data_IF_569520339449
#
_entry.id   IF_569520339449
#
_cell.length_a   1.000
_cell.length_b   1.000
_cell.length_c   1.000
_cell.angle_alpha   90.00
_cell.angle_beta   90.00
_cell.angle_gamma   90.00
#
_symmetry.space_group_name_H-M   'P 1'
#
loop_
_entity.id
_entity.type
_entity.pdbx_description
1 polymer ?
#
# COMPACT_ATOMS: atom_id res chain seq x y z
N UNK A 1 26.93 2.67 25.15
CA UNK A 1 26.52 1.42 25.79
C UNK A 1 26.81 0.41 24.30
N UNK A 2 27.24 -0.48 24.20
CA UNK A 2 27.29 -1.72 23.07
C UNK A 2 26.65 -2.96 23.45
N UNK A 3 25.42 -2.70 22.22
CA UNK A 3 24.10 -3.38 22.09
C UNK A 3 24.44 -4.84 20.90
N UNK A 4 23.96 -5.81 21.37
CA UNK A 4 24.21 -6.77 20.50
C UNK A 4 22.72 -7.37 20.28
N UNK A 5 22.31 -7.22 19.21
CA UNK A 5 21.08 -7.79 19.09
C UNK A 5 20.78 -9.10 18.40
N UNK A 6 20.65 -10.25 19.14
CA UNK A 6 20.66 -11.09 18.51
C UNK A 6 18.80 -11.55 18.29
N UNK A 7 18.54 -11.85 16.63
CA UNK A 7 17.19 -11.55 16.00
C UNK A 7 17.08 -12.54 14.70
N UNK A 8 15.65 -12.75 14.93
CA UNK A 8 15.06 -12.99 13.73
C UNK A 8 13.93 -12.12 13.51
N UNK A 9 13.82 -12.30 11.48
CA UNK A 9 12.47 -11.66 11.41
C UNK A 9 11.97 -10.08 12.17
N UNK A 10 10.55 -10.02 11.98
CA UNK A 10 10.37 -8.85 12.06
C UNK A 10 10.28 -8.44 13.79
N UNK A 11 10.68 -9.29 14.76
CA UNK A 11 10.71 -9.07 16.35
C UNK A 11 12.15 -8.58 16.28
N UNK A 12 13.23 -9.09 15.65
CA UNK A 12 14.26 -8.51 15.69
C UNK A 12 14.77 -7.07 15.32
N UNK A 13 13.86 -6.47 13.55
CA UNK A 13 14.04 -5.51 12.97
C UNK A 13 13.68 -4.34 14.10
N UNK A 14 11.89 -4.93 15.36
CA UNK A 14 11.84 -3.70 15.74
C UNK A 14 12.95 -3.11 17.28
N UNK A 15 13.06 -4.20 17.58
CA UNK A 15 14.17 -4.40 18.77
C UNK A 15 15.42 -3.49 18.33
N UNK A 16 15.89 -3.64 16.76
CA UNK A 16 16.90 -3.54 16.41
C UNK A 16 16.64 -1.02 16.50
N UNK A 17 15.63 -1.01 15.53
CA UNK A 17 14.65 0.29 15.31
C UNK A 17 14.74 1.16 16.78
N UNK A 18 14.49 -0.04 17.94
CA UNK A 18 13.83 1.06 19.04
C UNK A 18 15.06 1.25 19.53
N UNK A 19 16.09 0.58 19.72
CA UNK A 19 17.78 0.59 20.46
C UNK A 19 18.50 1.37 19.97
N UNK A 20 18.18 1.97 18.62
CA UNK A 20 18.92 2.75 17.91
C UNK A 20 18.46 3.98 17.75
N UNK A 21 17.31 4.55 18.80
CA UNK A 21 17.01 5.62 19.38
C UNK A 21 17.83 6.05 20.88
N UNK A 22 18.45 5.29 21.10
CA UNK A 22 19.07 5.52 22.07
C UNK A 22 20.27 5.75 22.46
N UNK A 23 21.07 4.75 21.05
CA UNK A 23 22.58 4.59 21.50
C UNK A 23 23.21 4.56 20.29
N UNK A 24 24.18 5.09 19.56
CA UNK A 24 24.95 5.09 18.21
C UNK A 24 25.91 3.42 18.26
N UNK A 25 26.04 2.46 19.22
CA UNK A 25 26.59 1.24 18.54
C UNK A 25 25.58 0.49 19.05
N UNK A 26 24.82 0.04 17.89
CA UNK A 26 24.02 -1.18 18.37
C UNK A 26 24.02 -2.02 16.76
N UNK A 27 24.47 -3.54 17.15
CA UNK A 27 24.55 -4.46 16.60
C UNK A 27 23.25 -5.27 16.02
N UNK A 28 23.79 -6.19 15.04
CA UNK A 28 22.68 -7.70 15.03
C UNK A 28 23.89 -8.77 14.41
N UNK A 29 22.89 -9.59 14.87
CA UNK A 29 23.31 -10.88 14.19
C UNK A 29 22.07 -11.63 14.62
N UNK A 30 22.01 -12.68 13.32
CA UNK A 30 20.87 -13.75 12.85
C UNK A 30 21.61 -14.56 12.03
N UNK A 31 21.32 -15.95 12.64
CA UNK A 31 21.54 -17.27 11.79
C UNK A 31 21.20 -17.42 10.39
N UNK A 32 19.92 -16.72 9.84
CA UNK A 32 18.98 -17.33 8.81
C UNK A 32 19.04 -15.92 7.74
N UNK A 33 19.74 -15.04 8.50
CA UNK A 33 19.65 -14.16 7.03
C UNK A 33 20.59 -14.20 6.05
N UNK A 34 20.04 -13.69 4.61
CA UNK A 34 20.41 -14.21 3.50
C UNK A 34 21.31 -12.33 3.39
N UNK A 35 22.42 -12.75 3.24
CA UNK A 35 23.86 -11.19 3.88
C UNK A 35 23.53 -9.88 2.10
N UNK A 36 22.67 -10.47 1.58
CA UNK A 36 22.63 -9.75 0.68
C UNK A 36 21.63 -8.20 0.56
N UNK A 37 22.66 -7.12 0.78
CA UNK A 37 22.07 -5.87 1.03
C UNK A 37 21.89 -4.87 2.31
N UNK A 38 22.71 -5.59 3.14
CA UNK A 38 22.35 -5.20 4.84
C UNK A 38 23.88 -4.51 5.09
N UNK A 39 23.72 -3.16 6.17
CA UNK A 39 24.70 -2.12 6.52
C UNK A 39 25.89 -2.55 7.36
N UNK A 40 27.02 -1.41 7.66
CA UNK A 40 27.74 -1.53 8.54
C UNK A 40 27.25 -2.23 9.97
N UNK A 41 26.48 -2.44 10.25
CA UNK A 41 26.24 -2.88 11.58
C UNK A 41 25.60 -4.28 11.97
N UNK A 42 25.90 -4.99 11.01
CA UNK A 42 25.55 -6.66 10.96
C UNK A 42 27.08 -7.63 11.13
N UNK A 43 27.18 -8.15 12.54
CA UNK A 43 28.27 -8.78 12.88
C UNK A 43 28.54 -10.46 11.90
N UNK A 44 29.80 -10.86 11.50
CA UNK A 44 29.27 -12.03 10.62
C UNK A 44 29.72 -13.55 11.66
N UNK A 45 29.90 -13.10 12.58
CA UNK A 45 31.04 -13.97 13.39
C UNK A 45 30.58 -13.51 15.35
N UNK A 46 30.43 -14.39 16.07
CA UNK A 46 30.51 -13.86 17.21
C UNK A 46 31.45 -14.09 17.75
N UNK A 47 32.50 -14.48 17.46
CA UNK A 47 34.07 -14.53 17.99
C UNK A 47 34.33 -13.09 17.45
N UNK A 48 33.88 -12.23 17.07
CA UNK A 48 34.26 -10.47 17.21
C UNK A 48 35.12 -10.13 18.09
N UNK A 49 36.22 -9.69 18.07
CA UNK A 49 36.98 -8.41 18.99
C UNK A 49 36.31 -7.46 19.88
N UNK A 50 34.78 -7.25 19.40
CA UNK A 50 34.12 -6.14 20.19
C UNK A 50 33.27 -6.35 21.21
N UNK A 51 33.64 -5.92 22.37
CA UNK A 51 33.22 -6.33 23.63
C UNK A 51 31.81 -5.73 23.85
N UNK A 52 30.90 -6.13 24.27
CA UNK A 52 29.52 -5.89 24.28
C UNK A 52 29.44 -5.46 25.80
N UNK A 53 28.22 -4.65 26.12
CA UNK A 53 27.77 -4.63 27.39
C UNK A 53 26.76 -5.39 28.08
N UNK A 54 26.20 -5.12 26.24
CA UNK A 54 24.47 -6.32 26.61
C UNK A 54 24.12 -6.81 25.20
N UNK A 55 23.67 -7.63 25.80
CA UNK A 55 23.25 -8.85 24.55
C UNK A 55 21.88 -9.16 24.53
N UNK A 56 20.49 -8.80 23.64
CA UNK A 56 19.39 -9.20 24.10
C UNK A 56 18.83 -10.20 22.62
N UNK A 57 18.03 -11.12 23.58
CA UNK A 57 17.84 -11.97 22.29
C UNK A 57 16.43 -12.14 22.26
N UNK A 58 16.47 -11.97 21.12
CA UNK A 58 14.88 -11.39 20.54
C UNK A 58 14.50 -12.24 19.63
N UNK A 59 13.36 -13.16 20.63
CA UNK A 59 12.25 -13.76 19.99
C UNK A 59 11.33 -14.11 20.95
N UNK A 60 10.33 -14.69 19.66
CA UNK A 60 9.00 -14.80 20.27
C UNK A 60 8.49 -15.22 21.40
N UNK A 61 9.15 -16.81 21.97
CA UNK A 61 8.98 -17.48 22.83
C UNK A 61 10.18 -17.71 23.76
N UNK A 62 9.49 -17.90 25.31
CA UNK A 62 10.81 -17.93 26.31
C UNK A 62 11.74 -19.11 26.15
N UNK A 63 11.10 -20.62 25.66
CA UNK A 63 11.81 -21.81 25.59
C UNK A 63 12.63 -21.48 24.34
N UNK A 64 12.50 -20.93 23.28
CA UNK A 64 13.72 -20.89 22.00
C UNK A 64 14.85 -19.97 22.52
N UNK A 65 14.36 -18.76 23.52
CA UNK A 65 15.41 -17.57 24.17
C UNK A 65 16.10 -18.99 25.17
N UNK A 66 15.75 -19.86 25.61
CA UNK A 66 16.66 -20.53 27.08
C UNK A 66 18.06 -21.42 26.04
N UNK A 67 17.54 -22.11 24.55
CA UNK A 67 18.12 -22.40 23.65
C UNK A 67 19.12 -21.56 23.35
N UNK A 68 18.72 -20.25 22.96
CA UNK A 68 20.00 -19.09 22.36
C UNK A 68 20.74 -18.86 23.36
N UNK A 69 20.38 -18.51 24.50
CA UNK A 69 21.28 -18.21 25.86
C UNK A 69 22.32 -19.62 25.72
N UNK A 70 21.86 -20.68 25.93
CA UNK A 70 22.86 -21.45 26.39
C UNK A 70 24.12 -21.49 24.91
N UNK A 71 23.63 -21.18 23.89
CA UNK A 71 24.84 -21.17 23.15
C UNK A 71 26.13 -20.00 22.74
N UNK A 72 24.66 -18.57 23.11
CA UNK A 72 25.61 -17.65 23.33
C UNK A 72 26.34 -17.24 24.66
N UNK A 73 26.02 -18.25 25.47
CA UNK A 73 27.00 -18.35 27.14
C UNK A 73 28.29 -19.32 26.37
N UNK A 74 28.43 -19.09 25.10
CA UNK A 74 29.65 -19.97 24.86
C UNK A 74 30.94 -19.17 24.13
N UNK A 75 30.44 -17.89 24.32
CA UNK A 75 30.98 -16.72 24.12
C UNK A 75 31.18 -15.82 24.70
N UNK A 76 30.08 -15.33 25.17
CA UNK A 76 29.49 -14.36 26.69
C UNK A 76 29.60 -14.63 27.72
N UNK A 77 29.82 -13.70 28.59
CA UNK A 77 29.25 -13.73 30.13
C UNK A 77 27.58 -14.22 30.06
N UNK A 78 26.97 -15.35 30.74
CA UNK A 78 25.36 -15.05 31.12
C UNK A 78 24.84 -14.15 31.89
N UNK A 79 25.31 -12.94 32.21
CA UNK A 79 24.94 -11.71 33.30
C UNK A 79 24.51 -10.81 31.40
N UNK A 80 25.26 -10.70 31.01
CA UNK A 80 24.93 -9.16 30.40
C UNK A 80 23.85 -10.26 28.91
N UNK A 81 23.24 -11.32 29.06
CA UNK A 81 22.21 -12.07 27.76
C UNK A 81 21.00 -11.94 28.62
N UNK A 82 20.60 -11.16 28.01
CA UNK A 82 19.06 -11.04 28.88
C UNK A 82 18.12 -11.22 27.63
N UNK A 83 16.67 -11.37 28.03
CA UNK A 83 15.31 -12.02 26.83
C UNK A 83 15.37 -10.61 26.83
N UNK A 84 14.64 -10.02 25.51
CA UNK A 84 14.18 -8.98 24.72
C UNK A 84 13.08 -9.59 24.23
N UNK A 85 11.71 -9.69 24.87
CA UNK A 85 10.39 -9.99 24.08
C UNK A 85 9.72 -8.03 23.69
N UNK A 86 8.99 -7.86 22.89
CA UNK A 86 8.56 -6.37 22.49
C UNK A 86 8.78 -5.80 21.14
N UNK A 87 8.83 -5.36 20.52
CA UNK A 87 7.17 -5.03 20.30
C UNK A 87 6.54 -5.41 19.21
N UNK A 88 5.13 -6.27 18.89
CA UNK A 88 4.77 -7.59 18.05
C UNK A 88 4.13 -6.44 17.00
N UNK A 89 3.88 -5.28 17.47
CA UNK A 89 3.68 -4.46 15.74
C UNK A 89 4.50 -3.37 15.39
N UNK A 90 4.05 -3.28 13.91
CA UNK A 90 5.15 -2.21 13.47
C UNK A 90 4.89 -1.01 13.93
N UNK A 91 5.94 -0.53 14.90
CA UNK A 91 6.18 1.01 15.36
C UNK A 91 5.70 1.86 13.77
N UNK A 92 5.48 3.04 13.67
CA UNK A 92 5.29 3.88 12.97
C UNK A 92 6.99 4.63 13.66
N UNK A 93 7.56 5.13 12.55
CA UNK A 93 9.00 6.56 13.07
C UNK A 93 8.24 7.37 13.95
N UNK A 94 7.22 8.29 13.75
CA UNK A 94 6.42 8.89 14.76
C UNK A 94 6.32 8.61 16.45
N UNK A 95 5.63 7.26 16.21
CA UNK A 95 5.97 6.18 17.28
C UNK A 95 7.33 6.12 18.28
N UNK A 96 7.98 5.88 17.22
CA UNK A 96 9.56 5.29 17.83
C UNK A 96 10.16 6.97 18.47
N UNK A 97 10.02 7.98 17.89
CA UNK A 97 10.57 9.04 18.71
C UNK A 97 9.77 9.95 18.99
N UNK A 98 8.53 9.23 19.57
CA UNK A 98 7.69 9.72 20.39
C UNK A 98 8.24 9.51 21.98
N UNK A 99 8.76 7.98 21.78
CA UNK A 99 9.12 6.98 22.72
C UNK A 99 10.23 7.84 22.48
N UNK A 100 11.02 7.37 22.13
CA UNK A 100 12.82 8.28 22.54
C UNK A 100 12.81 9.27 23.23
N UNK A 101 12.00 10.61 22.77
CA UNK A 101 11.49 11.64 24.12
C UNK A 101 11.05 11.49 25.26
N UNK A 102 10.06 10.61 25.47
CA UNK A 102 9.41 10.43 26.81
C UNK A 102 10.00 9.16 27.63
N UNK A 103 11.02 8.33 26.71
CA UNK A 103 11.36 6.97 27.54
C UNK A 103 12.27 7.31 28.59
N UNK A 104 12.64 6.80 29.68
CA UNK A 104 13.41 6.90 30.79
C UNK A 104 15.14 5.74 30.21
N UNK A 105 15.85 6.91 29.59
CA UNK A 105 17.22 5.83 29.42
C UNK A 105 18.11 4.73 30.27
N UNK A 106 17.90 5.24 31.92
CA UNK A 106 17.61 4.61 33.03
C UNK A 106 17.40 2.94 32.96
N UNK A 107 16.66 2.96 32.41
CA UNK A 107 15.57 1.57 33.00
C UNK A 107 16.10 0.85 31.50
N UNK A 108 16.81 1.19 30.11
CA UNK A 108 17.22 0.22 29.36
C UNK A 108 18.68 -0.15 29.73
N UNK A 109 19.53 0.82 30.71
CA UNK A 109 20.98 0.76 30.88
C UNK A 109 20.97 -0.19 31.97
N UNK A 110 19.97 -0.08 32.93
CA UNK A 110 19.54 -1.48 33.45
C UNK A 110 19.10 -2.42 33.21
N UNK A 111 18.84 -2.61 32.14
CA UNK A 111 17.78 -3.73 31.30
C UNK A 111 17.09 -4.42 32.16
N UNK A 112 16.16 -3.70 33.28
CA UNK A 112 14.69 -3.93 33.86
C UNK A 112 13.73 -4.66 32.97
N UNK A 113 14.10 -5.64 32.89
CA UNK A 113 11.91 -6.13 31.22
C UNK A 113 11.31 -5.51 31.63
N UNK A 114 10.65 -6.19 32.68
CA UNK A 114 9.63 -5.92 33.81
C UNK A 114 8.93 -4.26 33.51
N UNK A 115 9.64 -3.51 33.75
CA UNK A 115 9.38 -2.34 34.09
C UNK A 115 9.96 -1.70 32.79
N UNK A 116 10.49 -1.93 31.84
CA UNK A 116 10.69 -2.04 30.64
C UNK A 116 9.41 -1.40 29.58
N UNK A 117 8.61 -3.17 29.91
CA UNK A 117 7.62 -3.48 29.38
C UNK A 117 6.26 -2.88 29.78
N UNK A 118 6.25 -2.37 31.18
CA UNK A 118 5.37 -1.12 31.48
C UNK A 118 5.68 -0.15 31.25
N UNK A 119 6.83 0.76 30.59
CA UNK A 119 6.75 2.11 30.55
C UNK A 119 6.82 2.43 28.96
N UNK A 120 6.58 1.14 28.60
CA UNK A 120 6.22 0.95 27.22
C UNK A 120 4.48 0.93 26.88
N UNK A 121 3.97 0.06 27.57
CA UNK A 121 2.78 0.39 27.87
C UNK A 121 2.19 1.56 27.65
N UNK A 122 2.49 2.61 29.17
CA UNK A 122 2.02 3.26 29.77
C UNK A 122 2.33 4.91 28.28
N UNK A 123 3.77 4.61 27.59
CA UNK A 123 4.30 5.66 26.73
C UNK A 123 2.61 5.10 25.60
N UNK A 124 2.58 3.56 25.27
CA UNK A 124 1.68 3.71 24.11
C UNK A 124 0.23 4.28 24.01
N UNK A 125 -0.35 4.39 25.88
CA UNK A 125 -1.84 4.89 26.09
C UNK A 125 -1.23 6.61 26.06
N UNK A 126 -0.30 7.30 26.50
CA UNK A 126 0.01 8.38 26.36
C UNK A 126 0.11 8.75 24.77
N UNK A 127 0.32 8.09 23.87
CA UNK A 127 0.79 8.42 22.54
C UNK A 127 -0.31 8.11 21.65
N UNK A 128 -1.44 7.49 22.24
CA UNK A 128 -2.88 7.17 21.77
C UNK A 128 -3.60 8.80 22.21
N UNK A 129 -3.13 9.39 23.27
CA UNK A 129 -3.70 10.32 23.82
C UNK A 129 -3.29 11.46 22.67
N UNK A 130 -2.34 11.83 22.80
CA UNK A 130 -1.59 12.51 21.86
C UNK A 130 -1.91 12.52 20.69
N UNK A 131 -2.15 11.67 20.37
CA UNK A 131 -2.49 11.32 18.54
C UNK A 131 -3.89 12.00 18.64
N UNK A 132 -4.81 11.63 19.27
CA UNK A 132 -6.04 12.14 19.19
C UNK A 132 -6.00 13.55 19.16
N UNK A 133 -5.65 14.14 20.18
CA UNK A 133 -5.32 15.83 20.33
C UNK A 133 -4.45 16.26 18.81
N UNK A 134 -3.69 15.79 18.55
CA UNK A 134 -2.73 16.13 17.60
C UNK A 134 -3.66 16.17 16.39
N UNK A 135 -4.06 15.32 15.99
CA UNK A 135 -5.40 15.12 14.38
C UNK A 135 -6.23 15.73 14.88
N UNK A 136 -6.78 15.98 15.86
CA UNK A 136 -8.06 17.25 16.13
C UNK A 136 -7.28 18.32 15.97
N UNK A 137 -6.11 18.99 16.26
CA UNK A 137 -5.80 20.26 15.86
C UNK A 137 -5.46 20.14 14.80
N UNK A 138 -4.82 20.03 13.66
CA UNK A 138 -4.65 19.68 11.99
C UNK A 138 -5.81 19.17 11.24
N UNK A 139 -7.20 18.68 12.19
CA UNK A 139 -8.23 18.91 10.94
C UNK A 139 -8.87 20.16 11.56
N UNK A 140 -8.76 20.56 12.99
CA UNK A 140 -9.22 22.29 12.60
C UNK A 140 -8.66 23.08 11.99
N UNK A 141 -7.10 23.32 12.05
CA UNK A 141 -6.12 23.73 11.23
C UNK A 141 -6.61 23.81 9.50
N UNK A 142 -7.16 22.12 8.90
CA UNK A 142 -7.72 22.14 7.41
C UNK A 142 -8.82 22.82 7.96
N UNK A 143 -9.76 22.41 8.59
CA UNK A 143 -11.42 23.17 8.36
C UNK A 143 -11.47 24.79 8.55
N UNK A 144 -10.52 25.48 9.00
CA UNK A 144 -10.29 26.82 9.38
C UNK A 144 -10.03 27.45 7.74
N UNK A 145 -8.73 26.48 7.35
CA UNK A 145 -8.10 26.95 6.24
C UNK A 145 -8.97 26.72 4.76
N UNK A 146 -9.84 25.61 4.68
CA UNK A 146 -10.92 25.26 3.75
C UNK A 146 -11.99 25.99 3.48
N UNK A 147 -12.41 26.79 4.79
CA UNK A 147 -13.57 28.05 5.37
C UNK A 147 -12.81 29.19 4.57
N UNK A 148 -11.67 29.73 4.77
CA UNK A 148 -11.29 30.81 4.11
C UNK A 148 -10.69 30.70 2.58
N UNK A 149 -10.12 29.88 1.72
CA UNK A 149 -10.41 29.35 0.56
C UNK A 149 -11.34 28.33 -0.20
N UNK A 150 -12.26 28.25 -0.38
CA UNK A 150 -13.33 27.29 -0.28
C UNK A 150 -13.50 26.71 -1.65
N UNK A 151 -12.96 27.58 -2.77
CA UNK A 151 -13.07 27.37 -4.18
C UNK A 151 -12.00 26.86 -4.41
N UNK A 152 -10.66 26.35 -3.48
CA UNK A 152 -9.50 26.10 -3.96
C UNK A 152 -9.49 24.54 -3.85
N UNK A 153 -9.15 23.74 -4.72
CA UNK A 153 -8.91 22.54 -4.39
C UNK A 153 -7.64 21.96 -3.80
N UNK A 154 -7.33 21.27 -3.27
CA UNK A 154 -5.89 20.84 -2.07
C UNK A 154 -4.96 21.26 -2.65
N UNK A 155 -4.52 21.12 -3.97
CA UNK A 155 -3.34 21.28 -4.47
C UNK A 155 -3.05 22.70 -4.87
N UNK A 156 -4.05 23.12 -5.30
CA UNK A 156 -3.64 24.99 -4.68
C UNK A 156 -3.80 25.51 -3.23
N UNK A 157 -4.39 24.79 -2.19
CA UNK A 157 -4.27 25.34 -1.17
C UNK A 157 -2.95 24.56 -0.48
N UNK A 158 -2.91 23.38 -1.06
CA UNK A 158 -1.11 22.94 -0.47
C UNK A 158 0.13 24.02 -0.95
N UNK A 159 -0.03 24.25 -2.46
CA UNK A 159 0.87 25.33 -3.14
C UNK A 159 0.71 27.23 -2.69
N UNK A 160 -0.43 27.37 -1.51
CA UNK A 160 -0.97 28.44 -1.15
C UNK A 160 0.14 28.32 0.26
N UNK A 161 -0.19 27.79 0.68
CA UNK A 161 0.86 27.22 2.12
C UNK A 161 2.23 26.93 2.20
N UNK A 162 2.74 26.34 0.74
CA UNK A 162 4.19 26.08 0.59
C UNK A 162 5.12 26.95 1.14
N UNK A 163 6.03 26.53 1.79
CA UNK A 163 7.30 27.25 2.15
C UNK A 163 8.71 27.29 0.95
N UNK A 164 8.13 26.83 0.01
CA UNK A 164 8.84 26.75 -1.05
C UNK A 164 8.12 26.50 -2.56
N UNK A 165 7.92 27.80 -2.55
CA UNK A 165 6.93 28.09 -3.78
C UNK A 165 8.15 28.50 -5.35
N UNK A 166 8.31 26.94 -6.07
CA UNK A 166 9.18 27.45 -7.23
C UNK A 166 8.29 28.45 -7.82
N UNK A 167 9.50 29.01 -8.83
CA UNK A 167 9.14 30.03 -9.59
C UNK A 167 8.02 30.31 -10.75
N UNK A 168 8.02 28.94 -10.93
CA UNK A 168 6.76 28.44 -11.89
C UNK A 168 5.11 29.06 -11.24
N UNK A 169 4.91 30.27 -12.78
CA UNK A 169 3.65 30.78 -11.98
C UNK A 169 2.21 29.80 -12.37
N UNK A 170 2.78 28.46 -12.66
CA UNK A 170 1.13 27.45 -12.91
C UNK A 170 1.47 26.29 -12.65
N UNK A 171 0.69 26.17 -11.36
CA UNK A 171 -0.09 24.84 -10.41
C UNK A 171 0.14 23.91 -10.80
N UNK A 172 1.68 23.08 -11.26
CA UNK A 172 1.15 21.52 -11.85
C UNK A 172 0.20 20.99 -11.09
N UNK A 173 -0.56 20.38 -11.31
CA UNK A 173 -1.57 19.18 -10.61
C UNK A 173 -0.70 18.26 -10.77
N UNK A 174 -0.45 17.43 -9.22
CA UNK A 174 0.70 16.37 -9.15
C UNK A 174 0.37 15.72 -10.78
N UNK A 175 1.04 15.81 -11.67
CA UNK A 175 0.97 14.42 -12.27
C UNK A 175 1.73 13.25 -11.96
N UNK A 176 1.60 12.82 -11.12
CA UNK A 176 1.34 10.98 -11.20
C UNK A 176 2.82 10.62 -10.27
N UNK A 177 2.58 10.84 -8.86
CA UNK A 177 3.27 10.23 -7.94
C UNK A 177 3.08 8.54 -7.86
N UNK A 178 3.95 7.74 -8.03
CA UNK A 178 4.02 6.30 -8.06
C UNK A 178 5.21 5.35 -7.29
N UNK A 179 4.68 5.00 -5.68
CA UNK A 179 5.77 4.04 -4.96
C UNK A 179 6.71 2.96 -6.04
N UNK A 180 7.78 4.00 -6.01
CA UNK A 180 9.02 2.86 -6.69
C UNK A 180 8.81 1.54 -5.91
N UNK A 181 9.33 0.72 -6.51
CA UNK A 181 9.40 -1.19 -6.28
C UNK A 181 11.53 -0.73 -5.88
N UNK A 182 11.90 -0.87 -4.42
CA UNK A 182 13.28 -1.16 -4.12
C UNK A 182 13.69 -2.14 -4.70
N UNK A 183 14.80 -1.82 -5.83
CA UNK A 183 16.23 -3.21 -6.50
C UNK A 183 15.48 -2.69 -7.96
N UNK A 184 14.67 -2.30 -8.55
CA UNK A 184 13.87 -2.44 -9.85
C UNK A 184 15.12 -1.62 -10.74
N UNK A 185 15.36 -2.00 -11.67
CA UNK A 185 15.92 -1.24 -12.78
C UNK A 185 15.44 0.00 -13.20
N UNK A 186 16.24 1.54 -13.30
CA UNK A 186 15.96 2.40 -14.11
C UNK A 186 15.00 2.36 -14.86
N UNK A 187 14.73 1.48 -16.01
CA UNK A 187 13.58 1.25 -16.79
C UNK A 187 12.33 0.88 -16.27
N UNK A 188 11.84 0.03 -15.24
CA UNK A 188 10.82 -0.34 -14.53
C UNK A 188 10.57 -0.34 -13.57
N UNK A 189 10.73 1.09 -12.83
CA UNK A 189 10.79 1.74 -11.41
C UNK A 189 9.21 1.23 -10.86
N UNK A 190 8.31 1.15 -11.63
CA UNK A 190 6.56 1.26 -11.27
C UNK A 190 6.32 -0.41 -11.32
N UNK A 191 6.72 -0.69 -11.78
CA UNK A 191 6.05 -2.51 -11.84
C UNK A 191 7.20 -3.39 -11.03
N UNK A 192 6.23 -4.28 -10.95
CA UNK A 192 6.97 -4.97 -10.30
C UNK A 192 7.69 -6.22 -11.53
N UNK A 193 7.17 -6.50 -12.76
CA UNK A 193 7.92 -7.08 -13.45
C UNK A 193 8.97 -6.03 -14.17
N UNK A 194 10.14 -6.88 -14.65
CA UNK A 194 11.00 -5.49 -15.62
C UNK A 194 10.27 -5.51 -17.06
N UNK A 195 10.30 -4.60 -17.24
CA UNK A 195 9.36 -4.10 -18.76
C UNK A 195 10.79 -3.89 -20.05
N UNK A 196 10.74 -4.57 -20.79
CA UNK A 196 11.78 -4.09 -22.35
C UNK A 196 11.03 -3.09 -23.11
N UNK A 197 11.19 -2.33 -22.93
CA UNK A 197 10.17 -1.47 -23.77
C UNK A 197 11.04 -1.62 -25.57
N UNK A 198 12.24 -1.41 -25.41
CA UNK A 198 12.70 -1.81 -27.27
C UNK A 198 12.61 -2.89 -27.37
N UNK A 199 12.21 -3.97 -26.79
CA UNK A 199 11.87 -5.48 -27.50
C UNK A 199 10.59 -5.18 -27.55
N UNK A 200 9.70 -4.81 -26.68
CA UNK A 200 8.53 -4.33 -27.33
C UNK A 200 7.75 -3.59 -28.06
N UNK A 201 8.55 -2.73 -28.83
CA UNK A 201 8.49 -1.57 -29.90
C UNK A 201 8.76 -3.09 -31.12
N UNK A 202 9.71 -3.81 -31.15
CA UNK A 202 10.32 -4.50 -32.02
C UNK A 202 9.67 -6.26 -32.20
N UNK A 203 8.04 -6.65 -30.98
CA UNK A 203 7.53 -7.80 -31.16
C UNK A 203 7.30 -8.43 -31.80
N UNK A 204 7.38 -9.40 -31.73
CA UNK A 204 6.59 -10.84 -32.84
C UNK A 204 5.40 -11.03 -32.38
N UNK A 205 5.06 -11.40 -31.00
CA UNK A 205 3.64 -11.79 -30.93
C UNK A 205 2.82 -10.41 -30.34
N UNK A 206 1.65 -10.41 -30.95
CA UNK A 206 0.56 -9.42 -29.62
C UNK A 206 0.67 -8.86 -28.90
N UNK A 207 0.32 -7.98 -27.77
CA UNK A 207 0.56 -7.05 -26.77
C UNK A 207 -0.66 -7.10 -26.04
N UNK A 208 -0.97 -7.36 -25.12
CA UNK A 208 -1.81 -7.68 -24.31
C UNK A 208 -1.34 -6.35 -22.64
N UNK A 209 -1.44 -5.47 -22.06
CA UNK A 209 -1.33 -4.97 -21.30
C UNK A 209 -2.42 -4.76 -20.54
N UNK A 210 -2.75 -5.41 -19.07
CA UNK A 210 -3.35 -5.37 -18.17
C UNK A 210 -3.20 -4.09 -16.97
N UNK A 211 -3.96 -2.95 -16.91
CA UNK A 211 -3.27 -2.09 -15.55
C UNK A 211 -4.66 -2.70 -14.46
N UNK A 212 -4.15 -2.43 -13.25
CA UNK A 212 -5.01 -2.05 -12.12
C UNK A 212 -4.25 -2.05 -10.79
N UNK A 213 -5.03 -2.10 -9.74
CA UNK A 213 -4.55 -2.00 -8.72
C UNK A 213 -3.80 -2.96 -7.37
N UNK A 214 -3.58 -3.03 -6.52
CA UNK A 214 -3.24 -4.27 -5.43
C UNK A 214 -3.61 -5.65 -5.93
N UNK A 215 -5.08 -5.78 -6.46
CA UNK A 215 -5.66 -7.08 -6.69
C UNK A 215 -4.78 -7.63 -7.86
N UNK A 216 -4.00 -6.66 -8.95
CA UNK A 216 -3.52 -7.13 -9.97
C UNK A 216 -2.37 -7.56 -9.57
N UNK A 217 -1.83 -6.40 -8.61
CA UNK A 217 -0.37 -6.41 -8.99
C UNK A 217 0.31 -7.78 -7.79
N UNK A 218 -0.78 -8.18 -6.96
CA UNK A 218 -0.73 -9.51 -6.29
C UNK A 218 0.32 -10.20 -5.81
N UNK A 219 1.58 -9.25 -5.47
CA UNK A 219 2.47 -9.66 -4.63
C UNK A 219 2.38 -10.29 -3.39
N UNK A 220 0.72 -10.05 -2.44
CA UNK A 220 0.51 -11.30 -1.40
C UNK A 220 0.52 -12.83 -2.05
N UNK A 221 0.43 -12.76 -3.34
CA UNK A 221 -0.04 -14.32 -3.97
C UNK A 221 1.35 -15.08 -4.00
N UNK A 222 2.15 -14.04 -4.37
CA UNK A 222 3.73 -15.14 -4.18
C UNK A 222 4.10 -15.71 -2.62
N UNK A 223 3.48 -15.40 -1.71
CA UNK A 223 4.04 -16.02 -0.18
C UNK A 223 3.11 -17.18 -0.05
N UNK A 224 2.24 -17.77 -1.06
CA UNK A 224 1.06 -18.33 -0.86
C UNK A 224 1.38 -19.56 -1.61
N UNK A 225 2.73 -19.51 -2.30
CA UNK A 225 2.45 -20.34 -3.78
C UNK A 225 1.23 -20.51 -5.26
N UNK A 226 0.28 -19.47 -5.49
CA UNK A 226 -0.52 -19.51 -6.14
C UNK A 226 -0.59 -18.19 -7.48
N UNK A 227 -1.08 -18.12 -8.31
CA UNK A 227 -1.38 -17.54 -9.73
C UNK A 227 -1.82 -16.54 -10.16
N UNK A 228 -1.65 -14.98 -10.12
CA UNK A 228 -2.31 -14.24 -10.25
C UNK A 228 -2.98 -14.15 -11.73
N UNK A 229 -4.26 -12.98 -12.18
CA UNK A 229 -4.79 -12.94 -13.57
C UNK A 229 -4.11 -12.64 -14.18
N UNK A 230 -2.80 -11.95 -14.39
CA UNK A 230 -1.92 -12.06 -15.25
C UNK A 230 -1.20 -13.39 -16.07
N UNK A 231 -0.21 -13.99 -14.49
CA UNK A 231 -0.17 -15.30 -14.69
C UNK A 231 -1.46 -16.28 -15.76
N UNK A 232 -1.97 -16.46 -15.09
CA UNK A 232 -3.20 -17.33 -15.76
C UNK A 232 -3.64 -16.86 -17.17
N UNK A 233 -3.33 -15.70 -17.50
CA UNK A 233 -4.27 -14.89 -18.87
C UNK A 233 -2.71 -15.38 -19.46
N UNK A 234 -1.84 -15.60 -19.25
CA UNK A 234 -0.66 -15.79 -20.04
C UNK A 234 -0.28 -17.39 -20.48
N UNK A 235 -1.16 -18.08 -19.75
CA UNK A 235 -1.41 -19.64 -19.99
C UNK A 235 -2.43 -19.55 -21.02
N UNK A 236 -3.82 -18.69 -21.22
CA UNK A 236 -4.68 -18.92 -21.89
C UNK A 236 -4.50 -17.91 -23.58
N UNK A 237 -3.32 -17.10 -22.84
CA UNK A 237 -2.92 -16.71 -24.45
C UNK A 237 -1.83 -16.76 -25.25
N UNK A 238 -1.25 -17.83 -25.26
CA UNK A 238 -0.13 -18.26 -25.28
C UNK A 238 0.79 -17.54 -26.48
N UNK A 239 0.03 -17.46 -27.60
CA UNK A 239 0.33 -16.39 -28.72
C UNK A 239 0.38 -14.41 -28.73
N UNK A 240 0.35 -14.28 -27.00
CA UNK A 240 0.01 -12.88 -26.88
C UNK A 240 1.56 -12.48 -25.81
N UNK A 241 2.38 -11.61 -25.86
CA UNK A 241 3.07 -10.83 -24.67
C UNK A 241 1.72 -10.19 -23.85
N UNK A 242 1.36 -10.69 -22.58
CA UNK A 242 0.90 -10.27 -21.34
C UNK A 242 1.72 -9.96 -20.26
N UNK A 243 1.55 -8.30 -20.08
CA UNK A 243 2.18 -7.91 -19.21
C UNK A 243 1.21 -7.32 -17.89
N UNK A 244 1.52 -7.57 -16.56
CA UNK A 244 1.23 -6.94 -15.30
C UNK A 244 2.03 -5.51 -15.25
N UNK A 245 0.70 -4.68 -15.57
CA UNK A 245 0.74 -3.24 -15.04
C UNK A 245 0.22 -2.72 -13.50
N UNK A 246 0.24 -3.82 -12.91
CA UNK A 246 -0.69 -3.36 -11.64
C UNK A 246 -0.20 -2.55 -10.35
N UNK A 247 -0.62 -1.38 -9.89
CA UNK A 247 0.13 -0.63 -9.37
C UNK A 247 -0.65 -0.64 -7.73
N UNK A 248 -0.07 -0.61 -6.51
CA UNK A 248 -0.83 -0.79 -5.50
C UNK A 248 -1.81 0.85 -5.35
N UNK A 249 -2.91 1.06 -5.16
CA UNK A 249 -3.64 2.41 -4.89
C UNK A 249 -3.73 2.68 -6.21
N UNK A 250 -3.65 2.44 -7.44
CA UNK A 250 -3.57 3.42 -8.18
C UNK A 250 -5.30 3.46 -8.81
N UNK A 251 -5.69 4.15 -9.23
CA UNK A 251 -6.80 4.26 -9.96
C UNK A 251 -6.96 4.85 -11.34
N UNK A 252 -7.85 4.55 -12.37
CA UNK A 252 -8.01 5.17 -13.73
C UNK A 252 -7.05 6.57 -13.95
N UNK A 253 -7.06 7.48 -13.52
CA UNK A 253 -6.57 8.51 -13.53
C UNK A 253 -5.26 8.21 -13.35
N UNK A 254 -4.29 8.07 -12.91
CA UNK A 254 -2.92 6.82 -12.91
C UNK A 254 -2.55 5.89 -13.91
N UNK A 255 -3.83 5.09 -13.97
CA UNK A 255 -3.80 4.11 -15.20
C UNK A 255 -3.64 5.18 -16.38
N UNK A 256 -4.25 5.91 -17.08
CA UNK A 256 -4.10 6.80 -17.77
C UNK A 256 -3.21 7.61 -18.34
N UNK A 257 -2.34 7.94 -17.09
CA UNK A 257 -0.89 8.77 -17.13
C UNK A 257 -0.03 7.77 -17.69
N UNK A 258 0.11 6.58 -17.34
CA UNK A 258 1.28 5.74 -17.50
C UNK A 258 0.61 5.16 -19.00
N UNK A 259 -0.36 4.77 -18.98
CA UNK A 259 -0.68 4.96 -20.64
C UNK A 259 0.16 5.37 -21.49
N UNK A 260 -0.51 6.53 -21.20
CA UNK A 260 -0.17 7.99 -22.13
C UNK A 260 1.63 8.14 -21.81
N UNK A 261 2.57 7.58 -20.59
CA UNK A 261 3.58 7.99 -20.72
C UNK A 261 4.34 7.13 -21.19
N UNK A 262 3.79 6.17 -21.25
CA UNK A 262 4.93 4.83 -21.66
C UNK A 262 4.20 3.77 -22.73
N UNK A 263 3.11 3.41 -22.66
CA UNK A 263 2.68 2.76 -23.76
C UNK A 263 1.58 3.38 -25.06
N UNK A 264 1.75 4.50 -25.10
CA UNK A 264 1.01 5.07 -26.02
C UNK A 264 1.93 4.76 -27.74
N UNK A 265 3.09 5.05 -27.16
CA UNK A 265 4.14 5.00 -28.31
C UNK A 265 4.17 3.26 -28.94
N UNK A 266 4.15 2.43 -27.64
CA UNK A 266 4.28 0.77 -27.49
C UNK A 266 2.97 0.29 -28.49
N UNK A 267 1.58 1.26 -28.75
CA UNK A 267 0.37 0.75 -29.37
C UNK A 267 -0.33 -0.51 -29.25
N UNK A 268 -0.19 -1.18 -27.86
CA UNK A 268 -0.65 -2.71 -27.53
C UNK A 268 -2.13 -2.93 -28.07
N UNK A 269 -2.56 -4.14 -28.70
CA UNK A 269 -3.23 -4.70 -29.52
C UNK A 269 -4.71 -4.26 -28.80
N UNK A 270 -4.03 -4.53 -27.33
CA UNK A 270 -5.62 -4.93 -25.79
C UNK A 270 -4.75 -3.52 -24.98
N UNK A 271 -5.65 -3.29 -24.07
CA UNK A 271 -5.54 -2.51 -23.28
C UNK A 271 -6.94 -2.70 -22.46
N UNK A 272 -6.35 -3.74 -20.90
CA UNK A 272 -7.48 -3.97 -19.97
C UNK A 272 -7.11 -2.72 -18.67
N UNK A 273 -8.25 -2.40 -18.39
CA UNK A 273 -8.65 -1.64 -16.71
C UNK A 273 -9.08 -2.91 -15.96
N UNK A 274 -8.10 -3.26 -14.79
CA UNK A 274 -8.90 -3.49 -13.44
C UNK A 274 -9.51 -2.43 -12.53
N UNK A 275 -10.50 -1.81 -12.54
CA UNK A 275 -10.83 -0.44 -11.70
C UNK A 275 -11.63 -0.55 -10.83
N UNK A 276 -12.57 0.11 -10.03
CA UNK A 276 -13.56 -0.04 -9.03
C UNK A 276 -12.98 0.41 -7.75
N UNK A 277 -12.83 -0.52 -6.89
CA UNK A 277 -11.85 -0.05 -5.18
C UNK A 277 -11.63 0.86 -4.85
N UNK A 278 -10.33 0.84 -5.53
CA UNK A 278 -9.07 1.95 -5.09
C UNK A 278 -9.92 3.24 -5.48
N UNK A 279 -10.95 3.63 -6.58
CA UNK A 279 -11.44 5.01 -6.81
C UNK A 279 -12.38 4.79 -5.64
N UNK A 280 -13.46 3.65 -5.79
CA UNK A 280 -14.75 4.01 -4.30
C UNK A 280 -13.87 4.10 -2.95
N UNK A 281 -12.75 3.53 -2.81
CA UNK A 281 -11.87 3.99 -1.60
C UNK A 281 -11.82 5.12 -1.52
N UNK A 282 -10.76 5.67 -2.68
CA UNK A 282 -10.68 7.20 -2.83
C UNK A 282 -11.23 8.46 -2.93
N UNK A 283 -12.44 8.19 -3.34
CA UNK A 283 -13.59 8.89 -3.55
C UNK A 283 -13.78 9.64 -1.73
N UNK A 284 -14.05 8.93 -0.81
CA UNK A 284 -14.20 9.11 0.26
C UNK A 284 -13.43 9.84 0.83
N UNK A 285 -11.96 10.01 0.53
CA UNK A 285 -10.54 10.43 1.52
C UNK A 285 -10.32 12.13 0.50
N UNK A 286 -9.98 11.72 -1.04
CA UNK A 286 -9.79 12.62 -1.71
C UNK A 286 -10.85 14.16 -1.86
N UNK A 287 -9.97 15.30 -1.82
CA UNK A 287 -10.81 16.43 -2.13
C UNK A 287 -11.99 16.48 -2.79
N UNK A 288 -13.03 16.76 -2.76
CA UNK A 288 -14.46 17.02 -3.05
C UNK A 288 -14.69 17.62 -4.25
N UNK A 289 -13.60 18.97 -4.31
CA UNK A 289 -13.97 20.07 -6.07
C UNK A 289 -13.54 18.81 -6.94
N UNK A 290 -12.39 18.05 -6.31
CA UNK A 290 -12.19 17.40 -7.63
C UNK A 290 -12.73 16.86 -8.32
N UNK A 291 -13.51 15.54 -7.34
CA UNK A 291 -14.69 14.99 -7.58
C UNK A 291 -15.27 15.68 -8.16
N UNK A 292 -16.30 16.10 -7.52
CA UNK A 292 -17.68 17.34 -8.24
C UNK A 292 -17.50 18.32 -9.42
N UNK A 293 -16.80 19.01 -9.43
CA UNK A 293 -16.21 19.72 -10.30
C UNK A 293 -15.65 19.33 -11.91
N UNK A 294 -14.74 18.60 -11.45
CA UNK A 294 -13.85 17.61 -12.35
C UNK A 294 -14.03 16.79 -12.79
N UNK A 295 -14.35 15.68 -12.10
CA UNK A 295 -14.82 14.11 -12.26
C UNK A 295 -13.34 13.33 -12.44
N UNK A 296 -13.16 13.43 -11.20
CA UNK A 296 -11.18 13.42 -11.09
C UNK A 296 -11.73 12.55 -9.63
N UNK A 297 -11.07 11.28 -9.72
CA UNK A 297 -10.71 10.33 -8.81
C UNK A 297 -8.93 9.85 -9.08
N UNK A 298 -8.27 10.43 -7.95
CA UNK A 298 -7.37 10.24 -7.81
C UNK A 298 -6.56 9.15 -6.11
N UNK A 299 -5.02 8.60 -6.52
CA UNK A 299 -4.79 7.97 -5.23
C UNK A 299 -4.33 9.50 -4.15
N UNK A 300 -5.54 10.02 -3.84
CA UNK A 300 -4.73 11.08 -2.69
C UNK A 300 -4.02 11.20 -1.60
N UNK A 301 -4.33 9.69 -1.05
CA UNK A 301 -2.53 9.82 -0.20
C UNK A 301 -1.33 9.58 -0.63
N UNK A 302 -1.14 9.24 -2.07
CA UNK A 302 -0.20 9.24 -2.49
C UNK A 302 0.21 10.63 -2.98
N UNK A 303 -0.70 11.10 -3.90
CA UNK A 303 -0.36 12.05 -4.43
C UNK A 303 -0.46 13.58 -3.49
N UNK A 304 -1.58 13.89 -2.76
CA UNK A 304 -1.44 14.91 -1.71
C UNK A 304 -0.32 14.63 -0.96
N UNK A 305 0.27 13.72 -0.14
CA UNK A 305 1.31 13.66 0.50
C UNK A 305 2.40 14.10 -0.45
N UNK A 306 2.96 13.62 -1.51
CA UNK A 306 4.14 14.22 -2.27
C UNK A 306 3.34 15.52 -3.13
N UNK A 307 2.52 16.22 -2.90
CA UNK A 307 2.76 17.40 -3.26
C UNK A 307 3.08 18.40 -1.76
N UNK A 308 2.72 18.19 -0.64
CA UNK A 308 2.69 18.53 0.32
C UNK A 308 4.23 18.34 0.66
N UNK A 309 4.85 17.13 0.45
CA UNK A 309 6.35 17.35 0.50
C UNK A 309 7.42 18.30 -0.41
N UNK A 310 6.83 18.30 -1.59
CA UNK A 310 7.64 18.86 -2.54
C UNK A 310 7.04 20.56 -2.34
N UNK A 311 6.40 21.38 -1.40
CA UNK A 311 5.92 22.54 -1.63
C UNK A 311 6.44 23.07 0.05
N UNK A 312 6.48 21.92 0.82
CA UNK A 312 7.01 21.85 2.31
C UNK A 312 5.78 22.41 2.84
N UNK A 313 4.42 22.26 2.47
CA UNK A 313 3.53 23.00 3.41
C UNK A 313 2.81 22.69 4.57
N UNK A 314 2.45 22.88 5.89
CA UNK A 314 2.41 22.71 6.72
C UNK A 314 0.47 22.68 7.10
N UNK A 315 -0.31 22.51 5.46
CA UNK A 315 -1.38 22.12 5.26
C UNK A 315 -1.71 20.64 5.45
N UNK A 316 -2.32 20.16 6.93
CA UNK A 316 -2.90 19.02 6.95
C UNK A 316 -3.42 18.34 5.89
N UNK A 317 -3.32 17.41 5.42
CA UNK A 317 -4.12 16.68 4.02
C UNK A 317 -5.31 15.57 4.52
N UNK A 318 -6.04 14.97 4.19
CA UNK A 318 -6.74 13.73 4.52
C UNK A 318 -6.53 12.99 4.89
N UNK A 319 -5.02 12.36 4.33
CA UNK A 319 -4.61 11.06 4.92
C UNK A 319 -3.61 11.05 6.17
N UNK A 320 -3.50 12.37 6.72
CA UNK A 320 -2.50 12.84 8.03
C UNK A 320 -3.78 12.24 9.23
N UNK A 321 -5.24 12.20 8.89
CA UNK A 321 -5.80 11.78 9.61
C UNK A 321 -6.96 11.11 9.51
N UNK A 322 -7.25 10.20 8.25
CA UNK A 322 -7.91 9.11 7.75
C UNK A 322 -7.79 8.12 8.71
N UNK A 323 -6.75 7.64 9.52
CA UNK A 323 -6.33 6.07 10.21
C UNK A 323 -7.05 6.36 11.75
N UNK A 324 -6.91 8.00 12.10
CA UNK A 324 -7.22 8.21 13.71
C UNK A 324 -8.74 8.70 13.64
N UNK A 325 -9.08 9.14 12.84
CA UNK A 325 -10.73 9.87 13.20
C UNK A 325 -11.46 9.35 12.30
N UNK A 326 -11.22 8.16 11.58
CA UNK A 326 -12.41 7.53 10.71
C UNK A 326 -13.41 8.34 10.01
N UNK A 327 -12.50 10.07 9.89
CA UNK A 327 -12.84 10.95 9.11
C UNK A 327 -13.35 10.75 7.95
N UNK A 328 -14.45 10.21 7.16
CA UNK A 328 -14.72 10.56 5.74
C UNK A 328 -15.77 11.65 5.16
N UNK A 329 -15.15 11.73 3.66
CA UNK A 329 -16.42 12.19 2.98
C UNK A 329 -17.18 11.35 2.88
N UNK A 330 -18.49 11.71 2.05
CA UNK A 330 -19.77 11.02 2.37
C UNK A 330 -20.13 11.09 0.69
N UNK A 331 -19.19 11.17 -0.03
CA UNK A 331 -19.98 11.62 -1.41
C UNK A 331 -20.99 10.65 -1.82
N UNK A 332 -21.70 11.40 -2.86
CA UNK A 332 -23.11 10.64 -3.50
C UNK A 332 -22.29 9.99 -4.43
N UNK A 333 -22.95 8.22 -4.49
CA UNK A 333 -22.27 7.55 -5.18
C UNK A 333 -22.58 8.13 -6.89
N UNK A 334 -23.57 8.44 -7.46
CA UNK A 334 -23.74 9.30 -8.08
C UNK A 334 -22.74 10.18 -8.94
N UNK A 335 -22.35 10.64 -7.89
CA UNK A 335 -20.78 11.73 -8.26
C UNK A 335 -19.31 10.85 -8.87
N UNK A 336 -19.37 9.85 -7.49
CA UNK A 336 -18.32 8.97 -7.85
C UNK A 336 -18.71 7.72 -9.05
N UNK A 337 -19.75 7.64 -9.49
CA UNK A 337 -20.26 6.62 -10.84
C UNK A 337 -20.11 7.67 -12.19
N UNK A 338 -20.27 8.73 -12.10
CA UNK A 338 -20.28 9.52 -13.30
C UNK A 338 -18.34 9.57 -13.68
N UNK A 339 -18.01 10.50 -12.31
CA UNK A 339 -16.03 10.24 -12.39
C UNK A 339 -15.51 9.03 -12.66
N UNK A 340 -16.07 8.26 -12.92
CA UNK A 340 -15.70 6.30 -13.19
C UNK A 340 -16.02 6.45 -14.90
N UNK A 341 -17.24 7.01 -15.05
CA UNK A 341 -17.62 7.02 -16.43
C UNK A 341 -16.88 7.80 -17.30
N UNK A 342 -16.74 8.80 -17.07
CA UNK A 342 -15.99 10.13 -17.76
C UNK A 342 -14.53 9.64 -18.41
N UNK A 343 -13.74 9.28 -16.97
CA UNK A 343 -12.59 8.43 -16.64
C UNK A 343 -12.26 7.49 -17.63
N UNK A 344 -13.18 6.97 -18.13
CA UNK A 344 -13.15 4.95 -18.50
C UNK A 344 -13.74 5.55 -20.21
N UNK A 345 -14.49 6.68 -20.64
CA UNK A 345 -14.70 7.02 -21.63
C UNK A 345 -13.16 7.63 -22.27
N UNK A 346 -12.79 8.40 -21.48
CA UNK A 346 -11.49 9.01 -21.73
C UNK A 346 -10.45 7.95 -21.92
N UNK A 347 -10.18 6.97 -21.79
CA UNK A 347 -9.27 6.14 -21.60
C UNK A 347 -9.72 5.29 -22.70
N UNK A 348 -10.70 4.62 -22.82
CA UNK A 348 -11.16 4.31 -24.29
C UNK A 348 -11.01 4.87 -25.55
N UNK A 349 -11.30 6.21 -25.49
CA UNK A 349 -11.21 7.05 -26.51
C UNK A 349 -9.67 7.51 -27.23
N UNK A 350 -8.51 7.56 -25.85
CA UNK A 350 -7.24 7.36 -26.20
C UNK A 350 -6.75 6.01 -26.88
N UNK A 351 -7.23 5.03 -26.28
CA UNK A 351 -6.52 3.49 -26.73
C UNK A 351 -7.36 3.26 -27.93
N UNK A 352 -8.55 3.29 -28.56
CA UNK A 352 -9.44 3.48 -29.59
C UNK A 352 -8.27 4.30 -30.92
N UNK A 353 -8.15 5.55 -30.13
CA UNK A 353 -7.67 6.68 -31.54
C UNK A 353 -6.28 6.05 -31.62
N UNK A 354 -5.82 5.21 -30.93
CA UNK A 354 -4.40 4.55 -31.62
C UNK A 354 -4.08 2.96 -31.57
N UNK A 355 -5.46 2.54 -32.45
CA UNK A 355 -6.02 1.35 -33.01
C UNK A 355 -5.98 0.21 -31.84
N UNK A 356 -6.10 0.16 -30.67
CA UNK A 356 -5.96 -0.40 -30.03
C UNK A 356 -7.49 -1.08 -28.62
N UNK A 357 -7.76 -1.77 -28.60
CA UNK A 357 -8.65 -2.56 -28.10
C UNK A 357 -8.96 -2.22 -26.59
N UNK A 358 -9.67 -1.52 -26.31
CA UNK A 358 -10.38 -1.49 -24.89
C UNK A 358 -11.10 -2.04 -23.62
N UNK A 359 -10.76 -2.65 -23.23
CA UNK A 359 -11.71 -3.52 -21.48
C UNK A 359 -11.84 -2.91 -20.18
N UNK A 360 -12.53 -2.69 -19.70
CA UNK A 360 -13.27 -1.94 -18.54
C UNK A 360 -12.98 -3.01 -17.65
N UNK A 361 -12.49 -3.71 -16.73
CA UNK A 361 -13.05 -4.93 -15.83
C UNK A 361 -13.41 -4.11 -14.47
N UNK A 362 -14.80 -4.23 -14.07
CA UNK A 362 -14.82 -3.65 -12.79
C UNK A 362 -14.50 -4.37 -12.00
N UNK A 363 -13.77 -4.56 -10.82
CA UNK A 363 -13.38 -5.63 -9.86
C UNK A 363 -14.29 -6.24 -9.28
N UNK A 364 -14.01 -7.31 -8.04
CA UNK A 364 -15.12 -7.84 -7.79
C UNK A 364 -14.83 -7.06 -6.30
N UNK A 365 -15.83 -7.21 -5.55
CA UNK A 365 -15.72 -6.72 -4.30
C UNK A 365 -16.26 -7.96 -3.37
N UNK A 366 -15.93 -8.38 -2.09
CA UNK A 366 -16.50 -9.51 -1.01
C UNK A 366 -17.22 -9.12 -0.28
N UNK A 367 -18.44 -8.55 -1.28
CA UNK A 367 -19.59 -8.22 -0.45
C UNK A 367 -20.55 -8.52 0.21
N UNK A 368 -20.11 -10.18 0.81
CA UNK A 368 -20.97 -11.04 0.77
C UNK A 368 -20.30 -12.31 1.32
N UNK A 369 -19.44 -11.80 1.81
CA UNK A 369 -18.76 -13.60 2.61
C UNK A 369 -19.37 -13.44 3.55
N UNK A 370 -20.77 -13.75 3.70
CA UNK A 370 -21.43 -14.43 5.29
C UNK A 370 -20.61 -15.28 6.34
N UNK A 371 -19.95 -16.34 5.64
CA UNK A 371 -18.74 -16.73 6.73
C UNK A 371 -17.79 -16.12 7.20
N UNK A 372 -16.81 -15.26 7.59
CA UNK A 372 -15.60 -15.21 8.12
C UNK A 372 -14.90 -16.35 9.01
N UNK A 373 -13.78 -16.63 8.92
CA UNK A 373 -12.92 -17.46 9.49
C UNK A 373 -12.79 -16.65 10.54
N UNK A 374 -12.60 -16.94 11.76
CA UNK A 374 -12.06 -16.54 12.75
C UNK A 374 -10.91 -15.64 13.10
N UNK A 375 -9.70 -15.98 12.07
CA UNK A 375 -8.77 -14.82 11.57
C UNK A 375 -9.40 -13.81 11.13
N UNK A 376 -10.23 -13.84 10.16
CA UNK A 376 -10.99 -13.06 9.84
C UNK A 376 -11.83 -12.15 10.13
N UNK A 377 -12.32 -12.73 10.68
CA UNK A 377 -13.68 -11.88 11.80
C UNK A 377 -12.10 -11.01 12.84
N UNK A 378 -11.09 -11.21 13.08
CA UNK A 378 -10.01 -10.81 14.07
C UNK A 378 -9.58 -9.56 13.15
N UNK A 379 -9.48 -9.67 11.80
CA UNK A 379 -8.81 -8.85 10.80
C UNK A 379 -9.95 -7.91 10.63
N UNK A 380 -11.30 -8.14 10.30
CA UNK A 380 -12.41 -7.23 9.69
C UNK A 380 -13.14 -6.29 11.30
N UNK A 381 -12.61 -6.60 12.26
CA UNK A 381 -12.68 -5.97 14.06
C UNK A 381 -11.96 -4.83 13.79
N UNK A 382 -10.81 -4.79 13.25
CA UNK A 382 -10.05 -3.42 12.79
C UNK A 382 -10.91 -2.94 11.79
N UNK A 383 -11.59 -1.97 12.19
CA UNK A 383 -12.55 -0.38 11.57
C UNK A 383 -11.56 0.15 10.46
N UNK A 384 -11.30 -0.73 9.71
CA UNK A 384 -10.47 0.06 8.86
C UNK A 384 -11.33 0.63 7.44
N UNK A 385 -10.99 1.92 7.16
CA UNK A 385 -11.69 2.80 6.21
C UNK A 385 -12.42 2.16 5.05
N UNK A 386 -11.25 1.07 4.74
CA UNK A 386 -11.58 0.02 3.22
C UNK A 386 -12.46 -1.04 3.53
N UNK A 387 -12.65 -1.30 4.74
CA UNK A 387 -13.40 -2.25 4.79
C UNK A 387 -15.01 -2.01 5.18
N UNK A 388 -15.07 -1.31 6.04
CA UNK A 388 -16.38 -0.55 6.02
C UNK A 388 -17.18 0.20 4.53
N UNK A 389 -15.95 0.64 3.83
CA UNK A 389 -16.62 0.99 2.42
C UNK A 389 -17.02 0.22 1.78
N UNK A 390 -16.31 -0.95 1.63
CA UNK A 390 -16.37 -2.73 1.06
C UNK A 390 -17.53 -3.07 1.26
N UNK A 391 -18.22 -3.32 2.64
CA UNK A 391 -19.40 -3.62 2.71
C UNK A 391 -20.93 -2.37 2.21
N UNK A 392 -20.24 -1.34 1.93
CA UNK A 392 -21.16 -0.74 1.35
C UNK A 392 -21.36 -0.44 -0.13
N UNK A 393 -20.67 -1.51 -0.74
CA UNK A 393 -20.07 -1.39 -2.05
C UNK A 393 -21.45 -1.72 -3.09
N UNK A 394 -22.21 -2.53 -2.42
CA UNK A 394 -23.67 -3.20 -3.56
C UNK A 394 -23.85 -1.86 -3.98
N UNK A 395 -24.68 -0.61 -3.51
CA UNK A 395 -25.35 0.56 -4.66
C UNK A 395 -24.59 1.07 -5.23
N UNK A 396 -23.49 1.44 -4.79
CA UNK A 396 -22.25 1.44 -6.14
C UNK A 396 -22.47 0.67 -6.80
N UNK A 397 -21.90 -0.33 -7.40
CA UNK A 397 -21.65 -1.26 -8.00
C UNK A 397 -23.42 -1.61 -8.91
N UNK A 398 -24.25 -1.37 -8.23
CA UNK A 398 -25.43 -0.95 -8.95
C UNK A 398 -26.45 0.11 -9.69
N UNK A 399 -25.76 0.97 -9.09
CA UNK A 399 -25.54 2.69 -9.30
C UNK A 399 -24.53 2.34 -11.07
N UNK A 400 -23.57 2.01 -10.58
CA UNK A 400 -22.40 2.17 -11.80
C UNK A 400 -23.08 0.97 -13.00
N UNK A 401 -23.08 -0.05 -12.94
CA UNK A 401 -23.97 -0.57 -13.98
C UNK A 401 -25.00 -0.30 -14.40
N UNK A 402 -25.76 0.81 -14.13
CA UNK A 402 -27.01 1.52 -14.92
C UNK A 402 -26.24 2.67 -15.55
N UNK A 403 -25.59 3.13 -15.08
CA UNK A 403 -24.75 4.34 -15.61
C UNK A 403 -24.01 3.65 -16.57
N UNK A 404 -23.00 2.66 -16.83
CA UNK A 404 -22.38 2.05 -17.81
C UNK A 404 -22.84 1.08 -18.65
N UNK A 405 -24.42 0.94 -18.49
CA UNK A 405 -25.55 -0.61 -19.28
C UNK A 405 -25.09 -0.59 -21.08
N UNK A 406 -24.85 0.84 -21.88
CA UNK A 406 -24.81 0.75 -22.99
C UNK A 406 -23.23 0.71 -23.37
N UNK A 407 -21.84 1.15 -22.23
CA UNK A 407 -20.40 0.34 -23.09
C UNK A 407 -20.34 -1.13 -23.08
N UNK A 408 -20.08 -1.36 -24.83
CA UNK A 408 -19.76 -2.71 -25.01
C UNK A 408 -17.94 -3.31 -24.42
N UNK A 409 -17.49 -2.35 -24.30
CA UNK A 409 -16.43 -2.54 -23.60
C UNK A 409 -16.40 -3.15 -22.12
N UNK A 410 -17.21 -2.24 -21.14
CA UNK A 410 -17.67 -2.93 -19.59
C UNK A 410 -17.76 -3.94 -19.46
N UNK A 411 -17.33 -4.53 -18.38
CA UNK A 411 -17.73 -5.81 -17.82
C UNK A 411 -17.71 -6.25 -16.15
N UNK A 412 -18.66 -6.32 -15.63
CA UNK A 412 -18.61 -6.45 -14.25
C UNK A 412 -18.24 -7.64 -13.60
N UNK A 413 -17.10 -7.83 -13.02
CA UNK A 413 -16.54 -8.74 -12.46
C UNK A 413 -17.24 -9.52 -11.08
N UNK A 414 -17.68 -8.89 -10.71
CA UNK A 414 -18.58 -9.55 -9.37
C UNK A 414 -19.88 -10.44 -9.84
N UNK A 415 -20.11 -9.99 -10.98
CA UNK A 415 -21.32 -11.40 -11.48
C UNK A 415 -20.44 -12.62 -12.07
N UNK A 416 -19.07 -12.49 -12.43
CA UNK A 416 -18.42 -13.57 -12.54
C UNK A 416 -18.09 -14.32 -11.13
N UNK A 417 -17.98 -13.90 -10.31
CA UNK A 417 -17.54 -14.67 -9.05
C UNK A 417 -19.02 -14.87 -8.13
N UNK A 418 -19.97 -14.44 -8.27
CA UNK A 418 -20.66 -14.27 -7.44
C UNK A 418 -21.72 -15.75 -6.84
N UNK A 419 -21.24 -16.63 -7.13
CA UNK A 419 -21.94 -18.15 -6.82
C UNK A 419 -21.16 -18.66 -5.67
N UNK A 420 -19.68 -18.07 -6.05
CA UNK A 420 -18.43 -18.81 -5.07
C UNK A 420 -17.89 -17.31 -4.29
N UNK A 421 -18.18 -16.93 -4.17
CA UNK A 421 -17.79 -15.79 -2.94
C UNK A 421 -16.72 -15.85 -2.08
N UNK A 422 -17.58 -16.62 -1.37
CA UNK A 422 -16.93 -17.34 0.04
C UNK A 422 -15.49 -18.12 -0.39
N UNK A 423 -15.44 -18.34 -1.71
CA UNK A 423 -14.02 -19.18 -2.21
C UNK A 423 -12.73 -17.83 -2.77
N UNK A 424 -13.46 -16.78 -3.09
CA UNK A 424 -13.06 -15.81 -4.27
C UNK A 424 -11.83 -14.95 -3.40
N UNK A 425 -12.08 -14.56 -2.31
CA UNK A 425 -11.52 -13.34 -1.11
C UNK A 425 -10.18 -14.35 0.01
N UNK A 426 -9.01 -13.31 -0.20
CA UNK A 426 -8.40 -13.75 1.40
C UNK A 426 -8.89 -12.76 2.76
N UNK A 427 -9.45 -13.20 3.78
CA UNK A 427 -9.39 -12.10 4.45
C UNK A 427 -9.45 -10.73 4.53
N UNK A 428 -10.10 -10.16 3.51
CA UNK A 428 -9.92 -8.55 2.94
C UNK A 428 -10.81 -8.38 2.08
N UNK A 429 -11.63 -7.73 2.07
CA UNK A 429 -12.86 -7.68 1.14
C UNK A 429 -12.00 -7.14 -0.56
N UNK A 430 -11.21 -6.99 -0.85
CA UNK A 430 -10.60 -6.60 -1.83
C UNK A 430 -9.35 -7.69 -2.84
N UNK A 431 -8.79 -8.69 -2.03
CA UNK A 431 -7.48 -9.34 -2.58
C UNK A 431 -8.43 -10.49 -2.85
N UNK A 432 -8.15 -11.26 -4.21
CA UNK A 432 -8.49 -12.51 -4.76
C UNK A 432 -8.19 -13.87 -4.39
N UNK A 433 -7.94 -14.88 -4.62
CA UNK A 433 -7.61 -16.34 -4.03
C UNK A 433 -7.03 -16.44 -5.41
N UNK A 434 -6.08 -17.18 -5.56
CA UNK A 434 -5.83 -17.75 -7.26
C UNK A 434 -6.82 -18.63 -8.16
N UNK A 435 -7.96 -19.28 -6.86
CA UNK A 435 -9.20 -19.68 -7.72
C UNK A 435 -9.64 -18.63 -8.87
N UNK A 436 -10.01 -17.62 -7.72
CA UNK A 436 -10.57 -16.84 -8.17
C UNK A 436 -10.23 -15.54 -9.38
N UNK A 437 -8.92 -15.63 -9.25
CA UNK A 437 -7.88 -15.00 -10.33
C UNK A 437 -7.34 -16.28 -11.78
N UNK A 438 -7.76 -17.31 -11.78
CA UNK A 438 -7.82 -18.22 -12.83
C UNK A 438 -9.35 -18.19 -13.39
N UNK A 439 -10.00 -17.69 -12.90
CA UNK A 439 -11.95 -17.67 -12.84
C UNK A 439 -11.93 -16.32 -14.06
N UNK A 440 -11.23 -15.11 -13.07
CA UNK A 440 -11.22 -13.67 -14.48
C UNK A 440 -10.73 -14.18 -15.31
N UNK A 441 -8.96 -14.63 -15.56
CA UNK A 441 -8.58 -15.03 -16.42
C UNK A 441 -9.49 -15.41 -17.98
N UNK A 442 -9.99 -16.76 -17.25
CA UNK A 442 -11.06 -17.71 -18.15
C UNK A 442 -12.02 -16.51 -19.09
N UNK A 443 -12.43 -15.86 -18.05
CA UNK A 443 -13.74 -15.13 -18.44
C UNK A 443 -13.33 -14.15 -19.71
N UNK A 444 -11.65 -13.19 -19.22
CA UNK A 444 -11.34 -12.09 -19.88
C UNK A 444 -10.67 -12.43 -21.44
N UNK A 445 -10.11 -13.79 -21.08
CA UNK A 445 -9.18 -14.68 -22.69
C UNK A 445 -10.79 -14.68 -23.43
N UNK A 446 -11.90 -14.78 -23.04
CA UNK A 446 -13.16 -15.26 -23.91
C UNK A 446 -13.46 -13.78 -24.66
N UNK A 447 -13.09 -12.53 -23.39
CA UNK A 447 -13.74 -11.43 -24.13
C UNK A 447 -12.74 -11.33 -25.29
N UNK A 448 -11.16 -11.31 -25.09
CA UNK A 448 -10.56 -10.74 -25.73
C UNK A 448 -10.65 -11.89 -27.20
N UNK A 449 -11.21 -13.18 -27.22
CA UNK A 449 -11.43 -13.57 -28.56
C UNK A 449 -12.58 -13.12 -29.00
N UNK A 450 -13.58 -13.08 -28.41
CA UNK A 450 -14.73 -12.41 -28.98
C UNK A 450 -14.57 -11.15 -29.18
N UNK A 451 -13.75 -10.39 -29.16
CA UNK A 451 -13.41 -8.58 -29.95
C UNK A 451 -12.48 -8.99 -31.15
N UNK A 452 -12.00 -10.24 -31.14
CA UNK A 452 -10.94 -10.45 -32.19
C UNK A 452 -11.61 -9.67 -33.78
#
# INVERSE_FOLDING_TARGET
MRILIYAYGFIGKNNYEFMKQFFDEVYVYDDMLNMSGLSKHFIKNLDSEIKFDIILVSVADKKLYKNIKNKLSAHFESNIIKFAPIILTKPSDLFLNFIADKFDKKLIENYNLDNIIKHIEQLKDQYREFRINFDRSALQKREDFDLKCPNLDIFQKIYKTGKILPKCKTISYPGFNVMFSSGCDERSFYFKDKIDFEKLQNRDKKLVIVFGNCGLRADYLDEIGGGNIVQYLQKYLPNYTVLNLGINGSTLFEQINIYNALFYTIKPEFVLTVFGGAEYIEAFVQDQILLKRHSIIYAAMNNETTAKELYKSDLPIHSDFVYTIKKRFNPENSAICKALYERLIQFYNIVNSNNGKFIALLQPFAIKKINLDEDEKTILLKDSLDEIIAREADEFIDEFNKTTKNLSYYFDLNKCLCDEINRCFYGTSLHYTPYASEKIAKFISKKIEEIK
#
